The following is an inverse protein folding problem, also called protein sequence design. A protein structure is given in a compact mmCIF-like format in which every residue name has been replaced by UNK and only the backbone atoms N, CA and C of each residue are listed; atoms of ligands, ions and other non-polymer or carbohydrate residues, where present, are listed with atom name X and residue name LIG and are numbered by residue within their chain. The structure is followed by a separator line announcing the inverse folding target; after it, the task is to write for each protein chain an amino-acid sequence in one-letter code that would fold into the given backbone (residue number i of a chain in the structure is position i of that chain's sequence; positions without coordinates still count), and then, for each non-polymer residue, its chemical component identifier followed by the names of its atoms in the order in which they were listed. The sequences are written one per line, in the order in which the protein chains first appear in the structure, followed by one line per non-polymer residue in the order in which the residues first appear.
data_IF_225302821381
#
_entry.id   IF_225302821381
#
_cell.length_a   1.000
_cell.length_b   1.000
_cell.length_c   1.000
_cell.angle_alpha   90.00
_cell.angle_beta   90.00
_cell.angle_gamma   90.00
#
_symmetry.space_group_name_H-M   'P 1'
#
loop_
_entity.id
_entity.type
_entity.pdbx_description
1 polymer ?
#
# COMPACT_ATOMS: atom_id res chain seq x y z
N UNK A 1 13.46 -0.41 21.63
CA UNK A 1 14.87 -1.48 21.17
C UNK A 1 14.00 -2.86 21.59
N UNK A 2 12.84 -3.11 22.54
CA UNK A 2 12.47 -4.52 23.26
C UNK A 2 10.96 -4.75 22.33
N UNK A 3 10.20 -4.00 22.11
CA UNK A 3 8.77 -3.41 21.13
C UNK A 3 9.07 -3.85 19.58
N UNK A 4 9.78 -3.08 19.20
CA UNK A 4 10.37 -3.44 17.88
C UNK A 4 10.72 -4.76 17.56
N UNK A 5 11.65 -5.23 17.87
CA UNK A 5 12.55 -7.02 18.07
C UNK A 5 10.96 -7.40 18.16
N UNK A 6 10.22 -7.35 18.90
CA UNK A 6 9.20 -8.13 19.15
C UNK A 6 8.33 -7.75 17.92
N UNK A 7 7.91 -6.46 17.65
CA UNK A 7 7.18 -6.52 16.39
C UNK A 7 7.60 -7.24 15.23
N UNK A 8 9.01 -6.94 14.75
CA UNK A 8 10.30 -7.53 13.38
C UNK A 8 9.55 -8.71 13.84
N UNK A 9 9.92 -9.32 15.06
CA UNK A 9 10.26 -10.90 14.87
C UNK A 9 8.58 -11.33 15.09
N UNK A 10 7.36 -11.08 15.11
CA UNK A 10 5.77 -11.31 14.99
C UNK A 10 5.61 -11.24 13.06
N UNK A 11 6.11 -10.09 12.51
CA UNK A 11 6.14 -9.99 11.17
C UNK A 11 6.61 -10.43 10.53
N UNK A 12 8.39 -11.04 10.84
CA UNK A 12 9.20 -12.28 9.69
C UNK A 12 9.16 -13.26 9.67
N UNK A 13 7.39 -13.89 10.84
CA UNK A 13 7.08 -14.88 11.04
C UNK A 13 5.88 -14.60 10.18
N UNK A 14 5.05 -15.86 9.61
CA UNK A 14 3.87 -15.97 9.10
C UNK A 14 3.10 -16.17 10.39
N UNK A 15 2.92 -15.29 10.73
CA UNK A 15 2.03 -15.11 12.28
C UNK A 15 1.28 -14.46 12.43
N UNK A 16 0.20 -14.14 11.28
CA UNK A 16 -1.30 -14.20 11.52
C UNK A 16 -2.12 -15.40 12.45
N UNK A 17 -0.66 -16.67 12.16
CA UNK A 17 -0.86 -17.60 13.16
C UNK A 17 -0.82 -18.00 14.10
N UNK A 18 -0.49 -16.79 14.99
CA UNK A 18 -0.41 -17.14 16.21
C UNK A 18 -0.16 -15.45 17.35
N UNK A 19 -1.23 -14.90 16.55
CA UNK A 19 -2.00 -13.40 17.44
C UNK A 19 -2.38 -13.60 19.00
N UNK A 20 -2.35 -13.06 20.28
CA UNK A 20 -2.77 -13.25 21.55
C UNK A 20 -4.05 -13.94 21.97
N UNK A 21 -4.81 -13.40 20.44
CA UNK A 21 -6.20 -14.22 20.14
C UNK A 21 -6.35 -15.68 19.82
N UNK A 22 -5.47 -16.54 20.66
CA UNK A 22 -5.86 -18.15 20.28
C UNK A 22 -7.09 -18.27 21.30
N UNK A 23 -7.80 -19.35 20.26
CA UNK A 23 -9.11 -20.18 20.15
C UNK A 23 -9.65 -19.61 20.79
N UNK A 24 -10.31 -18.70 19.77
CA UNK A 24 -11.99 -18.76 19.25
C UNK A 24 -12.67 -18.37 18.32
N UNK A 25 -13.86 -19.88 17.91
CA UNK A 25 -14.42 -19.68 16.62
C UNK A 25 -14.09 -18.47 15.48
N UNK A 26 -14.50 -17.16 15.93
CA UNK A 26 -14.59 -16.49 14.93
C UNK A 26 -13.16 -16.07 14.74
N UNK A 27 -11.60 -16.43 15.34
CA UNK A 27 -10.77 -16.61 14.36
C UNK A 27 -9.86 -17.66 13.63
N UNK A 28 -10.73 -18.71 13.54
CA UNK A 28 -10.32 -19.82 12.96
C UNK A 28 -11.52 -19.59 11.36
N UNK A 29 -12.54 -18.87 11.80
CA UNK A 29 -13.49 -18.24 10.77
C UNK A 29 -12.91 -17.80 9.81
N UNK A 30 -12.33 -16.35 10.62
CA UNK A 30 -11.81 -15.37 9.85
C UNK A 30 -10.27 -16.19 9.01
N UNK A 31 -9.36 -16.85 9.39
CA UNK A 31 -8.28 -17.45 9.08
C UNK A 31 -8.78 -18.12 7.34
N UNK A 32 -9.90 -18.63 7.87
CA UNK A 32 -10.49 -19.54 6.56
C UNK A 32 -11.27 -18.68 5.55
N UNK A 33 -11.29 -17.79 5.95
CA UNK A 33 -11.54 -16.88 4.85
C UNK A 33 -10.67 -15.89 4.22
N UNK A 34 -9.07 -15.55 5.01
CA UNK A 34 -8.27 -15.35 4.29
C UNK A 34 -7.60 -16.10 3.75
N UNK A 35 -7.68 -17.43 3.39
CA UNK A 35 -7.17 -18.54 3.13
C UNK A 35 -7.82 -18.69 1.73
N UNK A 36 -9.14 -18.80 1.86
CA UNK A 36 -10.23 -18.82 0.66
C UNK A 36 -9.89 -18.18 -0.29
N UNK A 37 -9.47 -16.72 0.33
CA UNK A 37 -9.08 -15.65 -1.33
C UNK A 37 -8.09 -15.49 -1.25
N UNK A 38 -6.65 -15.57 -0.71
CA UNK A 38 -5.30 -16.35 -0.54
C UNK A 38 -5.49 -17.06 -1.75
N UNK A 39 -6.10 -18.34 -1.49
CA UNK A 39 -5.88 -19.64 -2.70
C UNK A 39 -6.39 -19.31 -4.02
N UNK A 40 -7.34 -18.53 -4.21
CA UNK A 40 -7.97 -17.61 -5.38
C UNK A 40 -7.16 -16.94 -5.81
N UNK A 41 -6.18 -15.64 -5.09
CA UNK A 41 -5.24 -15.02 -5.99
C UNK A 41 -4.09 -15.85 -6.59
N UNK A 42 -4.17 -16.69 -5.60
CA UNK A 42 -2.47 -17.48 -5.86
C UNK A 42 -2.37 -18.15 -7.00
N UNK A 43 -3.38 -18.45 -7.98
CA UNK A 43 -3.78 -19.25 -9.01
C UNK A 43 -2.73 -17.46 -9.71
N UNK A 44 -2.78 -17.22 -9.64
CA UNK A 44 -2.18 -16.11 -10.76
C UNK A 44 -0.22 -16.32 -10.04
N UNK A 45 0.34 -16.70 -9.71
CA UNK A 45 1.94 -17.20 -9.65
C UNK A 45 1.87 -18.29 -10.64
N UNK A 46 0.59 -18.90 -11.09
CA UNK A 46 0.99 -19.72 -12.29
C UNK A 46 0.89 -18.80 -13.88
N UNK A 47 1.44 -17.69 -13.94
CA UNK A 47 0.57 -16.85 -14.82
C UNK A 47 -0.63 -16.77 -15.68
N UNK A 48 -1.62 -17.36 -14.93
CA UNK A 48 -3.16 -17.00 -14.99
C UNK A 48 -3.45 -15.86 -14.98
N UNK A 49 -4.31 -15.22 -15.30
CA UNK A 49 -5.61 -13.99 -14.72
C UNK A 49 -6.34 -14.84 -13.74
N UNK A 50 -6.95 -13.61 -12.86
CA UNK A 50 -7.99 -14.27 -11.73
C UNK A 50 -8.91 -13.08 -11.80
N UNK A 51 -10.32 -13.63 -12.59
CA UNK A 51 -11.16 -13.00 -12.24
C UNK A 51 -12.04 -13.38 -10.98
N UNK A 52 -11.98 -12.34 -10.07
CA UNK A 52 -12.97 -12.42 -8.79
C UNK A 52 -14.32 -12.11 -8.87
N UNK A 53 -15.20 -12.96 -8.77
CA UNK A 53 -16.41 -13.73 -8.88
C UNK A 53 -17.50 -12.30 -7.67
N UNK A 54 -18.44 -11.77 -8.17
CA UNK A 54 -19.34 -11.31 -7.57
C UNK A 54 -20.04 -11.68 -6.75
N UNK A 55 -20.30 -12.91 -6.15
CA UNK A 55 -20.72 -14.02 -5.59
C UNK A 55 -20.04 -14.59 -4.17
N UNK A 56 -18.62 -14.30 -5.08
CA UNK A 56 -17.34 -14.95 -4.14
C UNK A 56 -17.20 -13.84 -3.23
N UNK A 57 -16.99 -12.31 -3.79
CA UNK A 57 -16.64 -11.24 -2.64
C UNK A 57 -17.63 -10.85 -1.85
N UNK A 58 -19.13 -11.27 -2.34
CA UNK A 58 -20.36 -10.48 -1.62
C UNK A 58 -20.13 -12.20 -0.54
N UNK A 59 -19.87 -12.84 -0.70
CA UNK A 59 -20.33 -14.27 0.38
C UNK A 59 -18.71 -13.94 1.11
N UNK A 60 -17.20 -13.45 0.81
CA UNK A 60 -16.94 -12.76 1.92
C UNK A 60 -17.31 -12.34 3.07
N UNK A 61 -17.75 -10.96 1.91
CA UNK A 61 -18.36 -9.54 2.84
C UNK A 61 -19.03 -10.10 3.64
N UNK A 62 -20.57 -11.01 3.58
CA UNK A 62 -21.40 -11.19 4.59
C UNK A 62 -20.82 -11.93 5.67
N UNK A 63 -19.72 -12.82 5.51
CA UNK A 63 -19.10 -13.60 5.92
C UNK A 63 -18.57 -12.56 7.26
N UNK A 64 -17.96 -12.19 6.61
CA UNK A 64 -17.13 -10.76 7.69
C UNK A 64 -17.91 -9.93 8.53
N UNK A 65 -19.20 -9.71 8.09
CA UNK A 65 -20.39 -8.84 8.45
C UNK A 65 -20.69 -9.39 10.18
N UNK A 66 -20.97 -10.78 9.48
CA UNK A 66 -21.15 -11.89 10.88
C UNK A 66 -20.11 -12.02 12.32
N UNK A 67 -18.50 -11.75 11.66
CA UNK A 67 -17.68 -11.94 12.98
C UNK A 67 -17.49 -9.89 13.03
N UNK A 68 -18.54 -9.14 13.25
CA UNK A 68 -18.53 -7.98 13.57
C UNK A 68 -17.11 -7.17 12.55
N UNK A 69 -16.81 -7.63 11.67
CA UNK A 69 -15.54 -7.16 11.09
C UNK A 69 -16.47 -6.27 9.71
N UNK A 70 -17.05 -4.54 10.22
CA UNK A 70 -17.45 -4.05 9.57
C UNK A 70 -16.36 -2.81 8.28
N UNK A 71 -16.86 -2.80 7.33
CA UNK A 71 -15.96 -2.00 6.50
C UNK A 71 -15.61 -1.07 7.06
N UNK A 72 -14.36 -0.05 6.88
CA UNK A 72 -14.13 1.06 6.95
C UNK A 72 -14.69 2.32 6.08
N UNK A 73 -15.19 2.69 6.49
CA UNK A 73 -16.14 3.78 5.43
C UNK A 73 -15.59 4.85 4.89
N UNK A 74 -14.10 4.55 4.60
CA UNK A 74 -13.61 5.35 3.36
C UNK A 74 -11.65 4.59 3.04
N UNK A 75 -11.72 4.51 1.97
CA UNK A 75 -10.43 4.46 1.37
C UNK A 75 -10.22 5.40 -0.05
N UNK A 76 -9.29 5.72 -0.02
CA UNK A 76 -8.82 6.56 -1.04
C UNK A 76 -7.91 5.45 -2.33
N UNK A 77 -8.47 5.15 -3.26
CA UNK A 77 -8.31 4.57 -4.26
C UNK A 77 -7.53 5.62 -5.50
N UNK A 78 -6.21 5.33 -5.80
CA UNK A 78 -5.46 6.09 -7.05
C UNK A 78 -5.64 5.04 -8.01
N UNK A 79 -6.67 5.69 -8.78
CA UNK A 79 -7.42 4.87 -10.25
C UNK A 79 -6.92 5.87 -11.54
N UNK A 80 -6.17 4.37 -12.27
CA UNK A 80 -6.16 5.08 -13.71
C UNK A 80 -7.12 4.24 -14.65
N UNK A 81 -7.85 5.05 -15.31
CA UNK A 81 -8.84 4.96 -16.77
C UNK A 81 -7.87 4.51 -17.90
N UNK A 82 -8.01 3.23 -18.25
CA UNK A 82 -7.53 2.87 -20.11
C UNK A 82 -9.22 3.17 -21.03
N UNK A 83 -8.18 3.21 -22.24
CA UNK A 83 -9.59 3.78 -23.74
C UNK A 83 -10.51 2.36 -23.36
N UNK A 84 -10.29 1.34 -22.75
CA UNK A 84 -11.53 0.45 -22.60
C UNK A 84 -12.59 0.57 -21.30
N UNK A 85 -12.46 1.35 -20.88
CA UNK A 85 -13.10 1.77 -19.24
C UNK A 85 -12.87 0.46 -18.46
N UNK A 86 -11.79 0.00 -18.07
CA UNK A 86 -10.81 -0.81 -17.22
C UNK A 86 -10.43 0.44 -16.37
N UNK A 87 -10.33 -0.08 -14.89
CA UNK A 87 -10.08 1.12 -13.62
C UNK A 87 -9.09 0.19 -12.98
N UNK A 88 -7.69 0.57 -13.17
CA UNK A 88 -6.56 -0.14 -12.52
C UNK A 88 -6.14 0.78 -11.58
N UNK A 89 -6.10 0.10 -10.12
CA UNK A 89 -5.84 0.45 -8.89
C UNK A 89 -4.29 0.53 -8.79
N UNK A 90 -3.78 1.81 -8.40
CA UNK A 90 -2.10 1.82 -8.40
C UNK A 90 -2.21 1.73 -7.03
N UNK A 91 -2.85 2.29 -6.10
CA UNK A 91 -2.69 2.71 -4.24
C UNK A 91 -3.90 2.58 -3.93
N UNK A 92 -3.97 1.84 -2.43
CA UNK A 92 -4.87 2.19 -2.05
C UNK A 92 -4.22 3.10 -0.49
N UNK A 93 -4.54 4.57 -0.24
CA UNK A 93 -3.98 5.15 0.30
C UNK A 93 -5.08 4.97 1.74
N UNK A 94 -5.13 4.62 2.86
CA UNK A 94 -5.72 5.50 4.32
C UNK A 94 -5.49 6.51 4.63
N UNK A 95 -4.72 7.35 4.34
CA UNK A 95 -4.68 8.48 4.73
C UNK A 95 -5.37 9.31 4.69
N UNK A 96 -6.75 9.27 5.44
CA UNK A 96 -8.13 10.00 5.36
C UNK A 96 -7.96 11.80 4.24
N UNK A 97 -7.39 11.95 4.61
CA UNK A 97 -6.56 14.06 3.98
C UNK A 97 -5.59 13.94 3.65
N UNK A 98 -4.60 13.41 3.48
CA UNK A 98 -3.10 13.90 3.54
C UNK A 98 -2.79 14.62 1.67
N UNK A 99 -3.80 14.22 0.67
CA UNK A 99 -3.46 14.60 -0.38
C UNK A 99 -4.06 16.03 -0.49
N UNK A 100 -5.45 16.22 0.33
CA UNK A 100 -6.05 17.39 0.36
C UNK A 100 -5.11 18.45 1.51
N UNK A 101 -4.61 18.09 2.44
CA UNK A 101 -3.56 19.07 3.08
C UNK A 101 -2.54 19.34 2.20
N UNK A 102 -1.89 18.85 1.10
CA UNK A 102 -1.04 18.91 0.49
C UNK A 102 -1.50 20.17 -0.80
N UNK A 103 -2.71 19.54 -1.26
CA UNK A 103 -2.92 20.28 -2.59
C UNK A 103 -4.40 21.04 -2.40
N UNK A 104 -5.21 21.32 -1.70
CA UNK A 104 -6.29 21.93 -1.38
C UNK A 104 -6.51 23.39 -0.42
N UNK A 105 -6.89 24.13 -0.99
CA UNK A 105 -7.26 24.96 -0.03
C UNK A 105 -8.02 24.93 1.25
N UNK A 106 -8.27 25.63 1.99
CA UNK A 106 -8.60 25.72 3.90
C UNK A 106 -9.94 25.34 3.87
N UNK A 107 -10.70 25.44 2.88
CA UNK A 107 -12.20 25.29 3.07
C UNK A 107 -12.51 24.14 2.24
N UNK A 108 -11.69 23.50 1.07
CA UNK A 108 -11.87 22.37 0.79
C UNK A 108 -11.25 21.34 1.67
N UNK A 109 -10.86 21.15 2.87
CA UNK A 109 -10.26 21.04 3.70
C UNK A 109 -10.95 20.48 5.01
N UNK A 110 -11.87 21.38 5.20
CA UNK A 110 -13.05 21.96 6.58
C UNK A 110 -13.99 21.10 5.97
N UNK A 111 -14.41 20.76 4.32
CA UNK A 111 -15.70 19.94 4.08
C UNK A 111 -15.46 18.61 4.25
N UNK A 112 -13.60 18.48 3.57
CA UNK A 112 -13.31 16.66 3.90
C UNK A 112 -13.35 16.36 5.00
N UNK A 113 -12.98 17.08 6.00
CA UNK A 113 -12.96 16.69 7.10
C UNK A 113 -14.52 16.86 8.10
N UNK A 114 -15.05 17.50 7.29
CA UNK A 114 -16.92 17.20 7.91
C UNK A 114 -17.74 16.13 7.27
N UNK A 115 -17.00 15.37 6.09
CA UNK A 115 -17.31 14.12 5.22
C UNK A 115 -16.87 13.35 6.48
N UNK A 116 -15.81 13.22 6.47
CA UNK A 116 -14.88 11.99 7.23
C UNK A 116 -15.55 11.95 8.80
N UNK A 117 -16.10 12.54 9.34
CA UNK A 117 -16.88 12.79 10.47
C UNK A 117 -18.46 12.43 10.56
N UNK A 118 -18.82 12.72 9.30
CA UNK A 118 -19.90 12.07 9.16
C UNK A 118 -19.75 10.52 8.89
N UNK A 119 -18.84 10.20 7.60
CA UNK A 119 -18.69 8.26 7.46
C UNK A 119 -17.91 7.54 8.68
N UNK A 120 -17.07 8.27 9.65
CA UNK A 120 -16.48 8.05 10.82
C UNK A 120 -17.74 7.83 11.93
N UNK A 121 -18.74 8.07 11.96
CA UNK A 121 -19.90 8.76 13.04
C UNK A 121 -19.30 8.58 14.18
N UNK A 122 -18.85 10.28 13.81
CA UNK A 122 -17.88 11.35 14.94
C UNK A 122 -18.27 12.11 15.28
N UNK A 123 -18.76 12.94 16.12
CA UNK A 123 -18.76 14.36 16.63
C UNK A 123 -17.38 14.71 16.28
N UNK A 124 -17.47 16.44 16.07
CA UNK A 124 -16.38 17.47 15.39
C UNK A 124 -15.54 17.01 16.85
N UNK A 125 -16.20 17.27 18.02
CA UNK A 125 -15.34 17.55 19.07
C UNK A 125 -14.20 15.78 19.53
N UNK A 126 -14.83 14.90 18.63
CA UNK A 126 -14.10 13.38 19.09
C UNK A 126 -13.17 13.03 18.09
N UNK A 127 -12.57 13.90 17.24
CA UNK A 127 -11.80 13.41 16.12
C UNK A 127 -10.64 14.24 16.57
N UNK A 128 -9.75 13.01 16.86
CA UNK A 128 -7.92 13.64 16.90
C UNK A 128 -7.00 14.05 15.77
N UNK A 129 -6.89 14.86 14.85
CA UNK A 129 -6.46 14.77 13.82
C UNK A 129 -4.75 15.28 14.73
N UNK A 130 -3.86 13.98 13.24
CA UNK A 130 -2.68 14.23 13.95
C UNK A 130 -1.31 14.12 13.23
N UNK A 131 -0.61 15.68 12.54
CA UNK A 131 0.36 15.50 11.57
C UNK A 131 1.45 15.76 11.80
N UNK A 132 2.48 14.81 12.65
CA UNK A 132 3.70 14.69 13.14
C UNK A 132 4.94 15.27 11.55
N UNK A 133 4.51 16.14 11.34
CA UNK A 133 5.23 16.92 10.11
C UNK A 133 7.02 17.31 10.96
N UNK A 134 7.57 16.17 10.80
CA UNK A 134 8.91 16.31 10.88
C UNK A 134 10.24 16.81 9.55
N UNK A 135 9.47 17.94 9.73
CA UNK A 135 9.89 18.76 8.74
C UNK A 135 9.76 18.55 6.60
N UNK A 136 9.44 17.30 6.61
CA UNK A 136 8.58 17.18 5.35
C UNK A 136 7.16 17.23 4.47
N UNK A 137 6.58 18.09 5.01
CA UNK A 137 5.35 18.84 4.59
C UNK A 137 5.81 20.08 4.24
N UNK A 138 6.08 20.55 2.75
CA UNK A 138 6.30 22.08 2.87
C UNK A 138 4.63 22.73 2.57
N UNK A 139 3.62 22.52 3.11
CA UNK A 139 2.49 23.07 3.74
C UNK A 139 2.33 22.87 5.00
N UNK A 140 3.06 23.58 5.94
CA UNK A 140 2.88 23.97 7.11
C UNK A 140 1.16 24.01 7.73
N UNK A 141 0.22 23.31 7.08
CA UNK A 141 -1.61 23.74 7.22
C UNK A 141 -1.39 23.81 8.64
N UNK A 142 -1.55 24.64 9.80
CA UNK A 142 -2.00 25.31 11.11
C UNK A 142 -3.67 24.29 11.00
N UNK A 143 -3.54 22.95 11.35
CA UNK A 143 -4.82 22.20 11.92
C UNK A 143 -5.34 22.81 12.95
N UNK A 144 -6.12 24.03 13.02
CA UNK A 144 -6.50 25.04 13.79
C UNK A 144 -7.99 23.79 14.38
N UNK A 145 -8.38 22.46 15.25
CA UNK A 145 -8.96 21.42 15.17
C UNK A 145 -8.63 21.75 16.80
N UNK A 146 -9.60 21.22 17.40
CA UNK A 146 -10.47 21.92 19.27
C UNK A 146 -9.40 20.55 19.56
N UNK A 147 -9.28 19.74 19.12
CA UNK A 147 -8.02 18.52 19.34
C UNK A 147 -7.13 17.98 18.40
N UNK A 148 -5.90 18.12 18.80
CA UNK A 148 -4.62 17.78 18.32
C UNK A 148 -3.89 17.08 18.71
N UNK A 149 -3.44 15.95 18.46
CA UNK A 149 -2.66 15.15 19.14
C UNK A 149 -1.20 16.19 19.70
N UNK A 150 -1.13 16.18 20.79
CA UNK A 150 0.91 16.70 21.16
C UNK A 150 1.51 16.04 20.33
N UNK A 151 2.07 16.37 18.78
CA UNK A 151 3.77 15.72 18.40
C UNK A 151 4.73 16.49 19.23
N UNK A 152 5.88 16.05 20.32
CA UNK A 152 6.60 16.70 20.52
C UNK A 152 6.16 18.46 21.29
N UNK A 153 7.18 19.17 22.35
CA UNK A 153 7.07 20.57 22.32
C UNK A 153 6.76 21.46 21.80
N UNK A 154 6.18 21.12 20.05
CA UNK A 154 6.16 21.69 19.13
C UNK A 154 4.34 22.61 18.87
N UNK A 155 3.06 22.01 19.62
CA UNK A 155 1.88 22.52 19.89
C UNK A 155 1.84 22.91 21.34
N UNK A 156 2.13 24.28 21.61
CA UNK A 156 1.44 24.74 23.03
C UNK A 156 -0.03 25.24 22.20
N UNK A 157 -1.11 24.94 22.46
CA UNK A 157 -2.48 24.78 22.74
C UNK A 157 -3.13 24.63 23.87
N UNK A 158 -3.60 24.88 24.29
CA UNK A 158 -4.47 24.58 25.17
C UNK A 158 -5.81 23.58 25.11
N UNK A 159 -6.02 22.93 23.82
CA UNK A 159 -6.79 22.14 23.28
C UNK A 159 -6.07 20.55 22.69
N UNK A 160 -4.60 20.89 22.64
CA UNK A 160 -3.94 19.68 22.68
C UNK A 160 -4.05 18.31 23.85
N UNK A 161 -4.44 17.60 23.46
CA UNK A 161 -3.69 16.20 23.90
C UNK A 161 -2.67 15.15 23.85
N UNK A 162 -1.86 15.19 24.79
CA UNK A 162 -0.98 14.22 25.19
C UNK A 162 -0.94 12.69 25.43
N UNK A 163 -0.52 11.89 23.91
CA UNK A 163 -0.45 10.72 24.34
C UNK A 163 -0.07 10.21 25.13
N UNK A 164 0.60 10.55 26.32
CA UNK A 164 0.74 10.15 27.80
C UNK A 164 -0.04 10.12 28.70
N UNK A 165 -1.14 11.06 28.40
CA UNK A 165 -2.21 11.31 29.57
C UNK A 165 -4.06 10.44 28.33
N UNK A 166 -3.48 9.90 27.30
CA UNK A 166 -4.46 9.06 26.89
C UNK A 166 -4.42 7.33 27.67
N UNK A 167 -5.95 6.54 27.35
CA UNK A 167 -5.65 5.21 27.53
C UNK A 167 -6.22 4.58 26.53
N UNK A 168 -5.91 3.59 25.66
CA UNK A 168 -6.36 3.14 24.73
C UNK A 168 -7.81 2.03 25.28
N UNK A 169 -8.65 2.84 24.15
CA UNK A 169 -10.08 1.64 24.65
C UNK A 169 -10.48 0.90 23.18
N UNK A 170 -11.26 0.25 23.19
CA UNK A 170 -11.70 -1.09 22.42
C UNK A 170 -13.25 -0.03 22.00
N UNK A 171 -13.67 0.21 21.21
CA UNK A 171 -15.24 0.37 20.56
C UNK A 171 -16.00 -0.65 20.27
N UNK A 172 -16.57 -1.57 20.27
CA UNK A 172 -16.81 -2.99 19.63
C UNK A 172 -17.93 -3.14 18.86
N UNK A 173 -18.89 -1.53 19.18
CA UNK A 173 -20.01 -1.37 18.22
C UNK A 173 -19.50 -1.05 16.74
N UNK A 174 -18.09 -0.33 17.07
CA UNK A 174 -17.73 0.50 15.98
C UNK A 174 -15.92 -0.73 15.44
N UNK A 175 -16.22 -1.73 16.00
CA UNK A 175 -14.63 -2.49 15.64
C UNK A 175 -13.40 -1.79 15.36
N UNK A 176 -12.88 -0.71 16.36
CA UNK A 176 -12.05 0.28 16.51
C UNK A 176 -11.26 0.87 17.61
N UNK A 177 -9.92 0.70 17.89
CA UNK A 177 -9.74 1.52 19.18
C UNK A 177 -9.73 3.13 18.98
N UNK A 178 -10.07 3.60 19.97
CA UNK A 178 -10.58 4.91 20.75
C UNK A 178 -9.56 5.25 21.81
N UNK A 179 -9.00 6.28 21.78
CA UNK A 179 -8.23 7.26 22.98
C UNK A 179 -9.32 7.76 23.73
N UNK A 180 -9.14 7.16 25.02
CA UNK A 180 -9.51 8.06 26.42
C UNK A 180 -8.96 8.86 27.10
N UNK A 181 -9.31 10.79 26.87
CA UNK A 181 -9.15 11.59 27.63
C UNK A 181 -9.49 12.24 28.60
N UNK A 182 -9.72 12.61 30.15
CA UNK A 182 -10.88 13.19 30.54
C UNK A 182 -12.33 12.38 30.41
N UNK A 183 -12.38 11.08 30.39
CA UNK A 183 -13.56 10.45 30.25
C UNK A 183 -14.22 11.11 29.03
N UNK A 184 -13.60 11.34 27.58
CA UNK A 184 -14.37 11.50 26.47
C UNK A 184 -13.78 10.64 26.03
N UNK A 185 -14.18 10.17 24.85
CA UNK A 185 -13.67 9.15 23.35
C UNK A 185 -13.37 10.19 22.20
N UNK A 186 -11.87 9.90 21.97
CA UNK A 186 -11.63 10.65 20.81
C UNK A 186 -10.94 8.97 19.46
N UNK A 187 -11.24 9.51 18.33
CA UNK A 187 -10.87 8.85 17.54
C UNK A 187 -9.47 9.42 16.38
N UNK A 188 -8.51 9.18 16.72
CA UNK A 188 -7.04 9.37 16.50
C UNK A 188 -7.07 9.15 14.99
N UNK A 189 -6.64 10.44 14.03
CA UNK A 189 -6.83 9.80 12.61
C UNK A 189 -5.44 10.52 12.39
N UNK A 190 -4.38 9.49 11.94
CA UNK A 190 -2.78 10.48 11.07
C UNK A 190 -4.01 10.64 9.72
N UNK A 191 -3.24 12.17 9.65
CA UNK A 191 -3.87 13.43 8.55
C UNK A 191 -2.21 13.65 7.40
N UNK A 192 -1.07 12.70 7.99
CA UNK A 192 0.15 13.49 7.26
C UNK A 192 0.05 12.15 6.08
N UNK A 193 0.82 12.37 4.61
CA UNK A 193 1.43 11.51 3.86
C UNK A 193 3.10 10.75 3.94
N UNK A 194 3.47 11.09 4.85
CA UNK A 194 4.47 10.18 5.32
C UNK A 194 3.97 8.58 5.76
N UNK A 195 4.80 7.56 5.24
CA UNK A 195 4.14 6.46 5.52
C UNK A 195 3.99 6.19 7.00
N UNK A 196 3.41 5.30 7.60
CA UNK A 196 3.16 4.96 9.33
C UNK A 196 4.60 4.53 10.06
N UNK A 197 5.55 3.67 9.06
CA UNK A 197 6.19 2.64 9.38
C UNK A 197 7.72 3.99 9.90
N UNK A 198 7.68 5.68 9.47
CA UNK A 198 8.41 6.31 9.56
C UNK A 198 7.97 7.58 10.37
N UNK A 199 6.85 7.15 11.71
CA UNK A 199 6.27 7.73 12.61
C UNK A 199 6.77 7.43 13.97
N UNK A 200 7.10 8.24 14.94
CA UNK A 200 7.41 7.80 16.34
C UNK A 200 6.79 6.55 16.30
N UNK A 201 7.17 5.31 17.34
CA UNK A 201 6.39 4.31 17.69
C UNK A 201 5.35 4.21 18.23
N UNK A 202 5.19 5.84 18.66
CA UNK A 202 3.59 5.90 20.06
C UNK A 202 2.93 5.90 18.68
N UNK A 203 2.74 6.93 17.84
CA UNK A 203 2.12 7.50 16.97
C UNK A 203 2.11 6.25 15.70
N UNK A 204 3.34 5.55 15.53
CA UNK A 204 3.09 4.35 14.54
C UNK A 204 2.07 3.63 15.14
N UNK A 205 2.05 3.33 16.36
CA UNK A 205 1.19 1.89 16.81
C UNK A 205 -0.14 2.62 16.75
N UNK A 206 -0.49 3.85 17.51
CA UNK A 206 -1.61 4.49 16.92
C UNK A 206 -2.17 4.31 15.92
N UNK A 207 -1.41 4.91 15.13
CA UNK A 207 -1.70 4.81 13.09
C UNK A 207 -2.38 3.53 12.63
N UNK A 208 -1.84 2.29 13.20
CA UNK A 208 -2.11 0.70 12.82
C UNK A 208 -3.43 0.79 13.90
N UNK A 209 -3.65 0.93 14.71
CA UNK A 209 -4.65 0.31 16.24
C UNK A 209 -6.27 1.41 15.21
N UNK A 210 -6.14 2.73 14.96
CA UNK A 210 -7.34 3.13 14.97
C UNK A 210 -7.43 2.90 13.59
N UNK A 211 -6.67 3.27 12.34
CA UNK A 211 -7.34 3.45 11.07
C UNK A 211 -6.46 2.40 10.60
N UNK A 212 -6.57 1.38 11.16
CA UNK A 212 -6.61 -0.27 9.92
C UNK A 212 -6.00 -0.63 8.70
N UNK A 213 -4.37 -0.21 9.32
CA UNK A 213 -3.66 -0.67 7.70
C UNK A 213 -2.72 -1.43 7.87
N UNK A 214 -3.38 -3.04 8.54
CA UNK A 214 -2.55 -4.12 8.75
C UNK A 214 -3.32 -5.11 7.69
N UNK A 215 -3.80 -5.38 6.65
CA UNK A 215 -3.57 -6.42 5.43
C UNK A 215 -4.27 -5.35 4.18
N UNK A 216 -3.60 -4.87 3.69
CA UNK A 216 -4.37 -4.24 2.22
C UNK A 216 -3.94 -5.94 1.09
N UNK A 217 -4.52 -7.15 1.78
CA UNK A 217 -4.13 -8.29 0.86
C UNK A 217 -5.18 -8.43 -0.61
N UNK A 218 -5.14 -7.46 -1.27
CA UNK A 218 -6.01 -7.55 -1.95
C UNK A 218 -5.44 -8.07 -3.24
N UNK A 219 -3.90 -8.36 -3.27
CA UNK A 219 -2.74 -8.69 -4.26
C UNK A 219 -1.81 -9.97 -3.58
N UNK A 220 -1.22 -10.70 -4.91
CA UNK A 220 0.27 -11.04 -4.02
C UNK A 220 0.73 -10.57 -3.38
N UNK A 221 1.58 -10.94 -2.06
CA UNK A 221 2.66 -10.49 -1.12
C UNK A 221 4.00 -10.65 -1.76
N UNK A 222 5.16 -10.24 -2.01
CA UNK A 222 6.19 -10.09 -2.96
C UNK A 222 6.94 -11.57 -2.32
N UNK A 223 7.15 -11.50 -0.70
CA UNK A 223 7.71 -12.03 -0.25
C UNK A 223 6.78 -13.72 -0.30
N UNK A 224 5.76 -13.92 -1.19
CA UNK A 224 4.97 -15.29 -1.15
C UNK A 224 6.22 -15.85 -2.78
N UNK A 225 6.59 -14.38 -3.14
CA UNK A 225 7.17 -14.87 -4.94
C UNK A 225 8.67 -15.71 -4.99
N UNK A 226 8.65 -17.15 -5.04
CA UNK A 226 9.72 -17.51 -5.79
C UNK A 226 10.47 -17.32 -6.81
N UNK A 227 11.48 -17.17 -7.23
CA UNK A 227 11.84 -17.23 -8.36
C UNK A 227 13.23 -17.59 -8.84
N UNK A 228 13.29 -18.95 -9.50
CA UNK A 228 14.59 -18.88 -10.39
C UNK A 228 15.59 -18.08 -11.44
N UNK A 229 15.12 -18.36 -12.49
CA UNK A 229 14.93 -17.22 -14.00
C UNK A 229 14.24 -16.32 -13.73
N UNK A 230 13.05 -16.62 -14.29
CA UNK A 230 11.84 -15.88 -14.49
C UNK A 230 10.42 -16.64 -14.31
N UNK A 231 9.48 -15.84 -14.17
CA UNK A 231 8.06 -16.23 -13.61
C UNK A 231 7.44 -14.96 -14.20
N UNK A 232 5.92 -15.26 -14.65
CA UNK A 232 5.01 -14.34 -14.95
C UNK A 232 4.14 -14.99 -13.75
N UNK A 233 3.07 -13.45 -13.72
CA UNK A 233 2.36 -13.65 -12.77
C UNK A 233 1.27 -12.76 -13.00
N UNK A 234 0.27 -13.39 -13.65
CA UNK A 234 -1.72 -13.12 -13.86
C UNK A 234 -1.89 -11.76 -13.36
N UNK A 235 -2.99 -11.42 -14.06
CA UNK A 235 -3.68 -10.23 -13.63
C UNK A 235 -4.66 -10.58 -12.40
N UNK A 236 -5.05 -9.51 -11.32
CA UNK A 236 -6.24 -9.94 -10.67
C UNK A 236 -7.22 -8.90 -11.02
N UNK A 237 -8.66 -9.28 -11.21
CA UNK A 237 -9.77 -8.18 -11.71
C UNK A 237 -10.88 -8.58 -11.15
N UNK A 238 -11.61 -7.62 -10.97
CA UNK A 238 -13.29 -7.79 -10.41
C UNK A 238 -14.54 -6.59 -11.46
N UNK A 239 -14.88 -7.32 -12.20
CA UNK A 239 -15.44 -6.66 -13.12
C UNK A 239 -14.44 -5.57 -14.07
N UNK A 240 -14.70 -4.58 -13.99
CA UNK A 240 -13.69 -3.32 -15.38
C UNK A 240 -12.31 -3.23 -14.56
N UNK A 241 -12.80 -3.66 -13.17
CA UNK A 241 -11.75 -3.04 -12.13
C UNK A 241 -10.04 -4.02 -11.84
N UNK A 242 -9.21 -3.29 -12.08
CA UNK A 242 -7.66 -3.86 -12.34
C UNK A 242 -7.08 -3.79 -10.98
N UNK A 243 -7.28 -5.24 -9.95
CA UNK A 243 -6.37 -4.47 -8.86
C UNK A 243 -4.83 -4.75 -8.55
N UNK A 244 -4.61 -5.74 -9.44
CA UNK A 244 -2.93 -6.27 -9.66
C UNK A 244 -3.05 -6.54 -11.18
N UNK A 245 -1.97 -5.78 -12.18
CA UNK A 245 -1.36 -5.68 -13.14
C UNK A 245 -0.55 -6.93 -13.53
N UNK A 246 -0.22 -7.89 -14.38
CA UNK A 246 0.42 -8.29 -14.88
C UNK A 246 1.63 -7.99 -14.45
N UNK A 247 2.58 -9.54 -14.16
CA UNK A 247 4.00 -8.53 -13.90
C UNK A 247 4.61 -9.91 -14.70
N UNK A 248 6.03 -9.47 -14.99
CA UNK A 248 6.89 -10.54 -15.67
C UNK A 248 8.30 -10.29 -14.64
N UNK A 249 9.16 -11.05 -14.08
CA UNK A 249 9.84 -11.23 -13.03
C UNK A 249 10.82 -12.19 -13.52
N UNK A 250 12.26 -11.41 -13.74
CA UNK A 250 13.62 -11.78 -14.09
C UNK A 250 14.76 -11.67 -13.10
N UNK A 251 15.24 -13.00 -12.96
CA UNK A 251 16.57 -13.15 -12.13
C UNK A 251 17.86 -11.87 -12.88
N UNK A 252 18.56 -11.24 -12.17
CA UNK A 252 19.62 -10.27 -12.40
C UNK A 252 20.96 -11.16 -13.01
N UNK A 253 20.41 -12.35 -13.19
CA UNK A 253 21.57 -13.51 -14.16
C UNK A 253 21.35 -13.60 -15.70
N UNK A 254 19.96 -13.24 -15.75
CA UNK A 254 19.47 -12.86 -17.38
C UNK A 254 19.85 -11.49 -17.84
N UNK A 255 20.52 -11.06 -17.00
CA UNK A 255 21.05 -9.38 -17.58
C UNK A 255 22.51 -9.42 -17.96
N UNK A 256 23.27 -10.85 -17.50
CA UNK A 256 24.34 -10.90 -17.75
C UNK A 256 24.86 -10.95 -19.04
N UNK A 257 25.79 -9.50 -19.09
CA UNK A 257 26.74 -9.65 -20.71
C UNK A 257 25.82 -8.67 -21.54
N UNK A 258 24.50 -7.73 -20.59
CA UNK A 258 23.90 -6.71 -21.47
C UNK A 258 24.67 -5.57 -20.97
N UNK A 259 25.03 -4.68 -21.36
CA UNK A 259 25.98 -3.03 -21.80
C UNK A 259 25.29 -2.26 -22.12
N UNK A 260 25.32 -0.68 -21.85
CA UNK A 260 25.27 0.27 -21.84
C UNK A 260 25.87 0.66 -23.51
N UNK A 261 25.55 0.26 -24.41
CA UNK A 261 26.13 0.09 -25.82
C UNK A 261 24.95 -0.49 -26.64
N UNK A 262 25.35 -0.72 -28.00
CA UNK A 262 24.50 -1.22 -29.00
C UNK A 262 24.31 -2.71 -28.95
N UNK A 263 25.28 -3.35 -28.54
CA UNK A 263 25.44 -5.04 -28.72
C UNK A 263 24.58 -4.96 -27.23
N UNK A 264 24.51 -4.99 -26.27
CA UNK A 264 23.99 -4.80 -25.04
C UNK A 264 22.14 -4.28 -25.58
N UNK A 265 21.99 -3.33 -25.44
CA UNK A 265 20.56 -3.43 -26.52
C UNK A 265 19.67 -4.60 -27.41
N UNK A 266 20.78 -5.10 -28.56
CA UNK A 266 20.07 -6.01 -29.27
C UNK A 266 20.37 -7.30 -28.74
N UNK A 267 20.80 -7.34 -27.08
CA UNK A 267 20.95 -8.92 -26.46
C UNK A 267 19.63 -8.61 -25.51
N UNK A 268 19.66 -7.54 -24.60
CA UNK A 268 18.14 -7.10 -24.23
C UNK A 268 17.15 -7.26 -24.87
N UNK A 269 16.88 -6.71 -26.15
CA UNK A 269 15.71 -7.43 -27.46
C UNK A 269 15.61 -8.63 -27.53
N UNK A 270 16.51 -9.60 -27.65
CA UNK A 270 16.45 -10.74 -27.54
C UNK A 270 16.08 -11.88 -26.82
N UNK A 271 16.30 -10.94 -25.17
CA UNK A 271 15.88 -11.22 -24.15
C UNK A 271 14.33 -10.99 -23.94
N UNK A 272 13.77 -10.05 -24.39
CA UNK A 272 12.56 -9.19 -24.52
C UNK A 272 11.76 -10.29 -25.32
N UNK A 273 12.36 -11.22 -26.51
CA UNK A 273 11.66 -11.43 -27.34
C UNK A 273 11.70 -12.76 -26.73
N UNK A 274 12.43 -13.32 -26.31
CA UNK A 274 12.51 -14.95 -25.60
C UNK A 274 11.30 -15.13 -24.45
N UNK A 275 11.65 -13.76 -23.29
CA UNK A 275 10.66 -14.19 -22.49
C UNK A 275 9.48 -12.85 -22.53
N UNK A 276 8.78 -13.06 -23.91
CA UNK A 276 7.44 -11.87 -24.47
C UNK A 276 7.78 -10.63 -23.81
N UNK A 277 8.70 -10.10 -23.17
CA UNK A 277 8.29 -8.95 -22.60
C UNK A 277 7.18 -7.75 -22.80
N UNK A 278 7.29 -6.68 -22.47
CA UNK A 278 6.64 -5.67 -23.02
C UNK A 278 7.08 -4.79 -23.45
N UNK A 279 7.27 -3.64 -24.64
CA UNK A 279 7.83 -2.83 -24.72
C UNK A 279 7.96 -1.28 -23.83
N UNK A 280 6.98 -1.17 -23.12
CA UNK A 280 6.53 -0.27 -22.19
C UNK A 280 6.08 -0.76 -20.59
N UNK A 281 6.52 -0.42 -19.88
CA UNK A 281 6.58 -1.47 -18.61
C UNK A 281 6.81 -0.22 -17.37
N UNK A 282 6.72 -0.55 -16.08
CA UNK A 282 6.77 -0.23 -14.53
C UNK A 282 8.11 -1.12 -14.61
N UNK A 283 9.45 -0.68 -14.35
CA UNK A 283 10.14 -1.45 -13.65
C UNK A 283 10.29 -1.14 -11.69
N UNK A 284 10.19 -2.50 -11.44
CA UNK A 284 10.62 -2.38 -9.56
C UNK A 284 11.76 -3.36 -9.61
N UNK A 285 12.67 -3.08 -8.29
CA UNK A 285 13.80 -4.36 -7.97
C UNK A 285 13.45 -4.71 -6.48
N UNK A 286 13.92 -6.10 -6.50
CA UNK A 286 13.44 -6.44 -5.37
C UNK A 286 14.61 -7.28 -4.54
N UNK A 287 15.61 -6.96 -3.48
CA UNK A 287 16.34 -8.67 -3.45
C UNK A 287 16.19 -9.76 -3.57
N UNK A 288 16.77 -10.81 -3.98
CA UNK A 288 16.21 -11.87 -3.97
C UNK A 288 16.94 -12.79 -2.62
N UNK A 289 16.19 -13.38 -1.76
CA UNK A 289 16.72 -14.05 -0.45
C UNK A 289 15.87 -15.38 -0.15
N UNK A 290 16.72 -16.46 -0.32
CA UNK A 290 16.28 -17.96 -0.09
C UNK A 290 15.41 -18.20 -1.70
N UNK A 291 15.40 -17.37 -2.39
CA UNK A 291 15.03 -17.80 -4.03
C UNK A 291 13.63 -16.71 -4.13
N UNK A 292 13.22 -16.09 -2.50
CA UNK A 292 11.96 -14.87 -2.57
C UNK A 292 12.60 -13.96 -2.66
N UNK A 293 11.21 -12.75 -3.09
CA UNK A 293 11.60 -11.38 -3.43
C UNK A 293 11.55 -10.89 -2.49
N UNK A 294 12.38 -9.86 -1.68
CA UNK A 294 12.36 -9.08 -0.11
C UNK A 294 11.78 -7.65 -0.24
N UNK A 295 11.07 -7.71 0.18
CA UNK A 295 10.66 -5.96 0.33
C UNK A 295 11.60 -5.03 1.60
N UNK A 296 11.88 -4.23 0.87
CA UNK A 296 12.81 -2.98 1.99
C UNK A 296 12.16 -1.85 1.90
N UNK A 297 12.08 -1.83 3.31
CA UNK A 297 11.03 -0.32 4.21
C UNK A 297 11.17 1.06 3.60
N UNK A 298 12.72 0.50 4.27
CA UNK A 298 13.67 2.19 4.18
C UNK A 298 14.21 2.47 2.77
N UNK A 299 14.68 1.59 1.58
CA UNK A 299 15.47 1.86 0.93
C UNK A 299 14.54 2.99 -0.41
N UNK A 300 14.72 4.46 -0.19
CA UNK A 300 14.38 5.11 -1.17
C UNK A 300 14.90 5.10 -2.69
N UNK A 301 13.58 4.21 -3.35
CA UNK A 301 13.52 4.09 -4.94
C UNK A 301 13.45 2.41 -5.40
N UNK A 302 14.51 1.57 -4.46
CA UNK A 302 14.71 0.47 -5.06
C UNK A 302 12.93 -0.30 -5.48
N UNK A 303 12.18 -0.17 -4.66
CA UNK A 303 10.78 -0.47 -4.71
C UNK A 303 10.15 0.20 -5.71
N UNK A 304 10.34 1.59 -5.94
CA UNK A 304 9.46 2.61 -6.39
C UNK A 304 9.61 2.67 -8.17
N UNK A 305 8.32 2.12 -8.88
CA UNK A 305 7.63 1.93 -10.09
C UNK A 305 8.58 3.19 -11.20
N UNK A 306 9.53 2.89 -11.93
CA UNK A 306 9.86 3.84 -12.74
C UNK A 306 9.63 3.02 -13.87
N UNK A 307 8.80 4.24 -15.27
CA UNK A 307 8.53 3.69 -16.30
C UNK A 307 9.88 4.18 -17.28
N UNK A 308 9.74 2.97 -18.38
CA UNK A 308 10.37 2.38 -19.05
C UNK A 308 9.80 2.09 -20.38
N UNK A 309 10.36 2.83 -21.45
CA UNK A 309 9.80 2.66 -23.07
C UNK A 309 10.93 1.82 -23.74
N UNK A 310 11.44 1.07 -23.97
CA UNK A 310 12.42 0.53 -24.67
C UNK A 310 12.85 0.43 -25.81
N UNK A 311 11.84 1.62 -26.72
CA UNK A 311 12.46 1.79 -28.10
C UNK A 311 12.70 2.54 -27.95
N UNK A 312 13.10 3.85 -27.06
CA UNK A 312 14.05 4.39 -26.68
C UNK A 312 15.90 4.24 -25.69
N UNK A 313 16.32 4.35 -26.59
CA UNK A 313 18.15 3.68 -25.89
C UNK A 313 18.21 4.51 -24.75
N UNK A 314 17.61 5.74 -24.53
CA UNK A 314 18.08 6.26 -23.18
C UNK A 314 17.14 5.78 -22.28
N UNK A 315 15.73 5.50 -22.09
CA UNK A 315 15.01 4.37 -21.41
C UNK A 315 15.96 3.55 -20.90
N UNK A 316 16.59 2.58 -22.13
CA UNK A 316 17.40 1.23 -22.13
C UNK A 316 18.57 1.63 -21.41
N UNK A 317 19.34 3.09 -21.35
CA UNK A 317 20.45 3.03 -20.46
C UNK A 317 19.86 3.73 -18.96
N UNK A 318 18.77 4.01 -18.77
CA UNK A 318 18.42 4.66 -17.38
C UNK A 318 18.01 3.36 -16.92
N UNK A 319 17.59 2.32 -17.32
CA UNK A 319 17.16 1.06 -16.46
C UNK A 319 18.31 0.20 -15.93
N UNK A 320 19.41 0.24 -16.59
CA UNK A 320 20.22 -0.88 -16.93
C UNK A 320 21.63 -0.07 -15.62
N UNK A 321 21.41 1.62 -15.86
CA UNK A 321 21.92 1.94 -14.58
C UNK A 321 21.51 1.83 -13.10
N UNK A 322 19.82 2.03 -13.36
CA UNK A 322 19.07 1.60 -11.90
C UNK A 322 19.22 0.31 -11.66
N UNK A 323 18.97 -0.82 -12.41
CA UNK A 323 19.44 -1.88 -11.97
C UNK A 323 21.22 -2.36 -11.61
N UNK A 324 21.87 -1.95 -12.30
CA UNK A 324 23.56 -2.00 -11.53
C UNK A 324 23.81 -1.37 -10.19
N UNK A 325 23.34 0.05 -9.95
CA UNK A 325 23.38 0.60 -8.99
C UNK A 325 23.31 -0.17 -7.85
N UNK A 326 21.71 -0.90 -7.88
CA UNK A 326 21.81 -1.85 -6.94
C UNK A 326 21.98 -3.42 -6.76
N UNK A 327 22.58 -3.74 -7.91
CA UNK A 327 22.90 -4.69 -7.73
C UNK A 327 24.74 -4.59 -7.07
N UNK A 328 25.55 -3.33 -6.84
CA UNK A 328 26.08 -3.25 -6.01
C UNK A 328 26.27 -3.22 -5.02
N UNK A 329 24.58 -3.08 -4.24
CA UNK A 329 24.63 -3.03 -2.74
C UNK A 329 23.31 -4.53 -2.72
N UNK A 330 23.40 -5.31 -3.32
CA UNK A 330 22.24 -6.41 -3.30
C UNK A 330 22.73 -7.53 -4.44
N UNK A 331 23.31 -8.99 -3.78
CA UNK A 331 23.83 -9.44 -4.66
C UNK A 331 23.00 -9.81 -5.64
N UNK A 332 22.30 -10.35 -5.47
CA UNK A 332 20.77 -11.33 -6.33
C UNK A 332 19.52 -10.17 -6.42
N UNK A 333 19.07 -9.81 -7.80
CA UNK A 333 17.95 -9.04 -8.04
C UNK A 333 16.97 -9.50 -8.58
N UNK A 334 15.69 -9.23 -8.32
CA UNK A 334 14.76 -9.33 -8.88
C UNK A 334 14.68 -8.13 -9.69
N UNK A 335 14.04 -8.48 -10.99
CA UNK A 335 13.62 -6.87 -12.00
C UNK A 335 12.32 -7.62 -12.26
N UNK A 336 11.25 -6.86 -11.44
CA UNK A 336 9.42 -7.15 -11.87
C UNK A 336 9.54 -5.75 -12.63
N UNK A 337 8.74 -6.51 -13.83
CA UNK A 337 7.96 -6.11 -14.95
C UNK A 337 6.70 -5.88 -14.86
N UNK A 338 6.12 -4.47 -14.90
CA UNK A 338 4.54 -4.38 -14.42
C UNK A 338 4.17 -3.88 -16.22
N UNK A 339 3.15 -4.30 -16.93
CA UNK A 339 2.81 -3.72 -17.87
C UNK A 339 2.35 -2.63 -18.09
N UNK A 340 2.65 -1.72 -18.72
CA UNK A 340 2.37 -0.07 -18.58
C UNK A 340 0.97 0.35 -18.94
N UNK A 341 -0.30 -0.02 -18.32
CA UNK A 341 -1.42 0.28 -18.66
C UNK A 341 -2.06 0.77 -17.59
N UNK A 342 -2.73 2.11 -17.76
CA UNK A 342 -3.40 2.48 -19.38
C UNK A 342 -1.81 3.16 -19.76
N UNK A 343 -1.62 2.79 -21.02
CA UNK A 343 0.04 3.00 -21.84
C UNK A 343 -0.15 4.81 -21.64
N UNK A 344 1.24 5.18 -21.15
CA UNK A 344 1.52 6.26 -20.89
C UNK A 344 1.44 7.21 -22.30
N UNK A 345 1.22 6.72 -23.14
CA UNK A 345 1.28 7.73 -24.46
C UNK A 345 -0.19 7.75 -25.00
N UNK A 346 -1.16 7.05 -24.69
CA UNK A 346 -2.74 7.04 -24.84
C UNK A 346 -2.91 8.66 -24.10
N UNK A 347 -2.92 9.29 -24.55
CA UNK A 347 -3.07 10.84 -23.91
C UNK A 347 -4.93 11.31 -24.76
N UNK A 348 -5.47 10.91 -24.24
CA UNK A 348 -7.17 11.07 -24.71
C UNK A 348 -8.03 10.20 -23.36
N UNK A 349 -7.74 9.98 -22.24
CA UNK A 349 -8.34 10.59 -21.32
C UNK A 349 -7.42 10.66 -20.12
N UNK A 350 -7.45 12.18 -19.12
CA UNK A 350 -7.39 11.85 -17.75
C UNK A 350 -7.20 10.89 -17.13
N UNK A 351 -6.10 11.70 -16.27
CA UNK A 351 -5.90 11.23 -14.64
C UNK A 351 -7.12 11.71 -13.88
N UNK A 352 -8.31 11.02 -14.28
CA UNK A 352 -9.48 11.28 -13.01
C UNK A 352 -9.03 10.50 -11.58
N UNK A 353 -8.44 11.38 -10.78
CA UNK A 353 -8.66 10.91 -9.86
C UNK A 353 -10.35 10.71 -8.73
N UNK A 354 -10.43 9.17 -9.20
CA UNK A 354 -11.65 9.02 -8.82
C UNK A 354 -11.58 8.98 -6.86
N UNK A 355 -11.57 10.17 -6.59
CA UNK A 355 -12.10 9.63 -5.13
C UNK A 355 -13.34 9.00 -4.59
N UNK A 356 -13.64 7.68 -5.26
CA UNK A 356 -14.55 6.42 -4.79
C UNK A 356 -14.91 6.55 -3.67
N UNK A 357 -15.59 7.72 -3.09
CA UNK A 357 -16.39 7.19 -1.93
C UNK A 357 -17.18 5.72 -1.57
N UNK A 358 -16.67 4.67 -1.89
CA UNK A 358 -17.11 3.58 -1.64
C UNK A 358 -17.88 3.24 0.11
#
# INVERSE_FOLDING_TARGET
MKYLELYEGYRASDNFKQSVFTQNDSSSTLYSLYESYENKIKRTLSGKDVVLQEDFLINIKNQLEKLAVHNTNYHNLLIQRDMEDRYFINNIQSSYLSYMFQHCGEEEIKKAVEQLKIKLDVKQEELALYCPSYGFSPNNIKLNYKYQLKVKDKVESSDSIGLDRCRLGWNGNKSRFELIYDNKKFLPVYAGTLAAAYLEEDFRIISYLTQDQFLNGFTINYADITIEDYKEIGEISFENIVIQRRKKILHNKLFQGISEDLDGYIKFHELRRKYQLPEQFFIRLFPINNMRLEFIFAEKGLHKPIFIDIRDSFFFNQMLRHINNYLSKYKELAIVLEEANPNPYDFDKVTEELSVFI
#
